data_IF_125132762282
#
_entry.id   IF_125132762282
#
_cell.length_a   1.000
_cell.length_b   1.000
_cell.length_c   1.000
_cell.angle_alpha   90.00
_cell.angle_beta   90.00
_cell.angle_gamma   90.00
#
_symmetry.space_group_name_H-M   'P 1'
#
loop_
_entity.id
_entity.type
_entity.pdbx_description
1 polymer ?
#
# COMPACT_ATOMS: atom_id res chain seq x y z
N UNK A 1 4.08 -8.03 0.19
CA UNK A 1 4.43 -7.47 -1.14
C UNK A 1 4.75 -6.21 -1.48
N UNK A 2 4.90 -5.12 -2.12
CA UNK A 2 5.18 -3.74 -1.90
C UNK A 2 4.86 -2.90 -3.37
N UNK A 3 4.44 -2.07 -3.10
CA UNK A 3 3.37 -1.00 -4.41
C UNK A 3 3.83 0.24 -4.21
N UNK A 4 4.45 0.58 -5.60
CA UNK A 4 5.33 2.12 -5.13
C UNK A 4 4.86 2.61 -6.56
N UNK A 5 4.22 3.79 -5.99
CA UNK A 5 3.24 4.30 -7.27
C UNK A 5 4.15 5.79 -7.33
N UNK A 6 4.57 6.25 -8.55
CA UNK A 6 5.43 7.36 -9.47
C UNK A 6 4.97 8.40 -9.99
N UNK A 7 4.75 9.19 -10.50
CA UNK A 7 4.30 10.13 -11.69
C UNK A 7 4.28 9.30 -12.62
N UNK A 8 4.94 8.52 -13.18
CA UNK A 8 5.27 8.04 -14.45
C UNK A 8 5.08 6.37 -14.54
N UNK A 9 4.92 5.87 -13.46
CA UNK A 9 4.70 4.24 -12.99
C UNK A 9 4.27 3.89 -11.79
N UNK A 10 3.92 2.69 -12.09
CA UNK A 10 3.56 1.03 -11.14
C UNK A 10 4.62 0.89 -11.27
N UNK A 11 4.83 0.10 -9.83
CA UNK A 11 6.08 -1.22 -9.26
C UNK A 11 5.61 -1.78 -8.54
N UNK A 12 5.13 -2.99 -9.04
CA UNK A 12 4.95 -4.50 -7.14
C UNK A 12 6.58 -5.44 -7.81
N UNK A 13 6.56 -5.00 -6.11
CA UNK A 13 7.92 -5.55 -5.94
C UNK A 13 7.86 -6.65 -4.69
N UNK A 14 8.35 -7.73 -4.33
CA UNK A 14 8.52 -8.56 -3.19
C UNK A 14 9.81 -8.21 -3.07
N UNK A 15 9.74 -8.11 -1.93
CA UNK A 15 11.17 -7.95 -0.69
C UNK A 15 11.51 -9.24 -0.45
N UNK A 16 12.96 -9.33 -0.18
CA UNK A 16 13.34 -11.14 -0.04
C UNK A 16 14.60 -10.65 0.81
N UNK A 17 14.64 -11.48 2.40
CA UNK A 17 15.96 -11.51 3.12
C UNK A 17 16.65 -12.40 3.22
N UNK A 18 18.10 -12.08 2.72
CA UNK A 18 19.08 -13.07 3.09
C UNK A 18 20.23 -12.82 3.92
N UNK A 19 19.90 -14.11 4.74
CA UNK A 19 21.37 -14.04 6.07
C UNK A 19 22.56 -14.26 5.35
N UNK A 20 23.90 -13.91 4.97
CA UNK A 20 25.12 -14.37 4.97
C UNK A 20 25.52 -14.46 6.06
N UNK A 21 27.12 -15.39 5.86
CA UNK A 21 27.98 -14.92 7.44
C UNK A 21 28.28 -13.60 7.33
N UNK A 22 28.58 -12.38 6.52
CA UNK A 22 28.63 -11.15 7.15
C UNK A 22 27.61 -10.39 7.19
N UNK A 23 26.26 -10.34 6.47
CA UNK A 23 25.80 -9.38 6.32
C UNK A 23 23.93 -9.68 6.40
N UNK A 24 23.13 -8.74 6.39
CA UNK A 24 21.56 -9.30 6.25
C UNK A 24 21.75 -8.37 4.77
N UNK A 25 21.04 -9.26 3.40
CA UNK A 25 21.19 -8.84 2.17
C UNK A 25 19.54 -8.51 1.96
N UNK A 26 18.92 -7.17 1.72
CA UNK A 26 17.79 -7.13 1.03
C UNK A 26 17.79 -7.44 -0.39
N UNK A 27 17.10 -8.24 -0.84
CA UNK A 27 16.76 -8.34 -2.72
C UNK A 27 15.63 -7.95 -2.47
N UNK A 28 15.03 -6.75 -3.93
CA UNK A 28 13.88 -6.34 -3.97
C UNK A 28 13.88 -7.51 -5.78
N UNK A 29 12.99 -7.70 -5.31
CA UNK A 29 12.31 -8.26 -6.98
C UNK A 29 11.14 -8.04 -7.69
N UNK A 30 11.43 -7.34 -8.69
CA UNK A 30 10.17 -6.76 -9.37
C UNK A 30 9.42 -7.73 -10.22
N UNK A 31 8.15 -7.81 -9.79
CA UNK A 31 7.27 -8.47 -10.13
C UNK A 31 5.93 -7.93 -11.69
N UNK A 32 5.80 -6.61 -11.68
CA UNK A 32 5.19 -5.68 -12.50
C UNK A 32 5.34 -4.59 -12.28
N UNK A 33 5.63 -3.74 -13.48
CA UNK A 33 5.59 -2.51 -14.06
C UNK A 33 4.62 -1.90 -15.03
N UNK A 34 4.22 -0.85 -14.64
CA UNK A 34 3.24 -0.30 -16.08
C UNK A 34 3.55 1.37 -15.53
N UNK A 35 3.23 2.24 -16.89
CA UNK A 35 3.20 3.46 -16.75
C UNK A 35 1.83 3.88 -16.17
N UNK A 36 1.72 5.08 -15.70
CA UNK A 36 0.58 5.05 -14.93
C UNK A 36 0.37 6.76 -15.76
N UNK A 37 -1.20 6.89 -16.08
CA UNK A 37 -2.06 7.82 -16.96
C UNK A 37 -1.67 9.45 -15.79
N UNK A 38 -1.80 10.64 -16.47
CA UNK A 38 -1.92 11.34 -16.06
C UNK A 38 -3.54 11.54 -14.41
N UNK A 39 -4.39 11.36 -15.50
CA UNK A 39 -5.48 11.54 -14.49
C UNK A 39 -5.69 10.59 -13.24
N UNK A 40 -4.77 9.55 -13.58
CA UNK A 40 -4.72 8.47 -12.00
C UNK A 40 -4.22 9.18 -11.29
N UNK A 41 -2.79 9.92 -11.68
CA UNK A 41 -2.35 10.45 -10.86
C UNK A 41 -2.74 11.48 -10.05
N UNK A 42 -4.00 12.17 -10.52
CA UNK A 42 -4.50 13.79 -10.68
C UNK A 42 -5.75 13.50 -8.99
N UNK A 43 -6.61 11.50 -9.86
CA UNK A 43 -7.09 11.07 -8.73
C UNK A 43 -6.57 11.16 -7.34
N UNK A 44 -5.96 10.61 -7.32
CA UNK A 44 -4.77 10.00 -6.07
C UNK A 44 -4.57 11.37 -5.54
N UNK A 45 -4.04 12.43 -5.97
CA UNK A 45 -2.97 13.43 -5.38
C UNK A 45 -4.79 14.58 -4.84
N UNK A 46 -6.31 14.33 -5.27
CA UNK A 46 -7.07 14.85 -4.91
C UNK A 46 -7.63 14.12 -3.30
N UNK A 47 -6.77 12.74 -3.24
CA UNK A 47 -7.88 12.00 -2.16
C UNK A 47 -7.19 12.67 -0.45
N UNK A 48 -6.50 13.58 -0.75
CA UNK A 48 -5.85 14.50 0.67
C UNK A 48 -4.96 13.37 1.33
N UNK A 49 -4.10 12.71 0.90
CA UNK A 49 -3.48 12.00 1.74
C UNK A 49 -2.44 11.99 2.68
N UNK A 50 -2.18 13.66 2.60
CA UNK A 50 -1.74 14.36 3.76
C UNK A 50 -2.12 14.53 4.93
N UNK A 51 -3.68 14.28 5.45
CA UNK A 51 -4.13 14.60 6.29
C UNK A 51 -4.85 13.12 6.96
N UNK A 52 -3.83 11.95 6.35
CA UNK A 52 -3.95 10.72 6.86
C UNK A 52 -2.75 10.77 8.25
N UNK A 53 -3.00 9.77 8.84
CA UNK A 53 -2.27 9.54 10.27
C UNK A 53 -0.90 8.07 9.14
N UNK A 54 0.06 8.34 9.63
CA UNK A 54 0.81 7.19 9.46
C UNK A 54 1.02 5.50 9.59
N UNK A 55 0.24 5.75 10.73
CA UNK A 55 0.19 4.28 11.06
C UNK A 55 -1.50 4.38 11.64
N UNK A 56 -2.30 2.87 12.04
CA UNK A 56 -3.36 2.65 12.02
C UNK A 56 -3.14 1.19 12.35
N UNK A 57 -4.12 0.94 13.90
CA UNK A 57 -4.02 -0.49 14.11
C UNK A 57 -5.42 -0.95 14.70
N UNK A 58 -5.97 -1.88 14.27
CA UNK A 58 -7.09 -2.44 14.84
C UNK A 58 -6.84 -3.31 16.04
N UNK A 59 -7.07 -2.68 17.14
CA UNK A 59 -7.34 -3.45 18.67
C UNK A 59 -7.60 -4.83 18.65
N UNK A 60 -8.19 -5.31 17.37
CA UNK A 60 -9.25 -6.23 18.33
C UNK A 60 -8.42 -7.76 17.38
N UNK A 61 -7.47 -7.36 16.83
CA UNK A 61 -6.63 -8.26 15.93
C UNK A 61 -5.29 -8.58 17.09
N UNK A 62 -4.40 -9.61 17.47
CA UNK A 62 -3.32 -9.33 17.97
C UNK A 62 -2.19 -8.83 16.78
N UNK A 63 -1.90 -7.85 17.25
CA UNK A 63 -0.51 -6.97 16.57
C UNK A 63 0.29 -8.15 15.94
N UNK A 64 0.33 -9.49 16.00
CA UNK A 64 1.16 -10.57 15.20
C UNK A 64 0.29 -11.58 14.20
N UNK A 65 -1.25 -11.22 14.57
CA UNK A 65 -1.94 -11.54 13.43
C UNK A 65 -2.93 -10.63 12.41
N UNK A 66 -3.38 -11.39 11.35
CA UNK A 66 -4.32 -10.81 10.46
C UNK A 66 -3.46 -9.99 9.17
N UNK A 67 -3.32 -9.29 8.09
CA UNK A 67 -2.99 -8.80 7.25
C UNK A 67 -2.26 -7.36 7.47
N UNK A 68 -0.92 -7.23 7.11
CA UNK A 68 -0.52 -6.32 7.32
C UNK A 68 -0.19 -5.74 5.93
N UNK A 69 -0.55 -4.13 5.20
CA UNK A 69 -0.18 -3.21 3.87
C UNK A 69 0.65 -2.27 4.48
N UNK A 70 1.34 -2.17 3.19
CA UNK A 70 2.42 -1.26 3.44
C UNK A 70 2.19 -0.13 2.25
N UNK A 71 1.77 0.93 2.04
CA UNK A 71 1.45 1.70 1.26
C UNK A 71 2.51 2.93 1.12
N UNK A 72 2.80 3.21 -0.05
CA UNK A 72 3.93 4.16 0.12
C UNK A 72 3.53 5.00 -1.44
N UNK A 73 3.52 6.17 -1.54
CA UNK A 73 3.14 7.08 -2.18
C UNK A 73 4.14 8.20 -2.58
N UNK A 74 4.73 8.36 -4.17
CA UNK A 74 5.15 9.79 -4.26
C UNK A 74 5.28 10.46 -5.48
N UNK A 75 4.01 11.22 -5.03
CA UNK A 75 3.59 12.46 -5.83
C UNK A 75 4.55 13.64 -6.25
N UNK A 76 3.92 14.29 -6.79
CA UNK A 76 4.63 16.05 -6.92
C UNK A 76 4.81 16.77 -5.70
N UNK A 77 3.32 16.38 -4.68
CA UNK A 77 3.21 16.62 -3.46
C UNK A 77 3.89 16.28 -2.21
N UNK A 78 5.32 14.86 -2.87
CA UNK A 78 5.75 14.68 -1.21
C UNK A 78 5.39 13.77 -1.61
N UNK A 79 6.29 12.80 -0.34
CA UNK A 79 5.84 11.20 -0.32
C UNK A 79 5.18 10.85 1.03
N UNK A 80 4.43 10.42 1.10
CA UNK A 80 3.57 9.37 2.15
C UNK A 80 4.03 7.53 1.93
N UNK A 81 3.46 7.85 3.39
CA UNK A 81 3.92 6.01 3.43
C UNK A 81 2.86 5.20 4.38
N UNK A 82 1.32 5.27 4.32
CA UNK A 82 0.90 4.41 5.25
C UNK A 82 1.02 3.12 5.93
N UNK A 83 1.19 2.80 7.03
CA UNK A 83 0.94 1.43 7.52
C UNK A 83 -0.29 0.94 8.01
N UNK A 84 -0.85 -0.17 7.81
CA UNK A 84 -2.26 -0.50 8.05
C UNK A 84 -1.80 -2.07 8.59
N UNK A 85 -2.38 -2.06 10.31
CA UNK A 85 -2.61 -3.00 10.76
C UNK A 85 -4.22 -3.79 11.46
N UNK A 86 -4.79 -4.53 9.74
CA UNK A 86 -6.18 -4.84 10.01
C UNK A 86 -7.12 -4.04 10.01
N UNK A 87 -6.55 -2.44 9.88
CA UNK A 87 -7.60 -1.37 10.13
C UNK A 87 -8.56 -1.04 8.54
N UNK A 88 -9.18 -0.72 8.52
CA UNK A 88 -10.56 -0.12 7.67
C UNK A 88 -10.29 1.43 7.05
N UNK A 89 -10.38 1.91 6.80
CA UNK A 89 -10.13 3.37 6.24
C UNK A 89 -11.11 3.53 4.62
N UNK A 90 -12.19 4.37 4.44
CA UNK A 90 -12.52 4.78 3.17
C UNK A 90 -11.45 4.99 2.29
N UNK A 91 -10.81 6.25 2.60
CA UNK A 91 -10.12 7.09 2.11
C UNK A 91 -8.87 6.40 1.67
N UNK A 92 -8.07 4.95 2.34
CA UNK A 92 -7.57 3.78 1.24
C UNK A 92 -7.97 3.01 0.72
N UNK A 93 -9.51 2.79 0.92
CA UNK A 93 -10.01 2.16 0.14
C UNK A 93 -10.14 2.65 -1.30
N UNK A 94 -10.09 3.82 -1.20
CA UNK A 94 -10.60 4.79 -2.92
C UNK A 94 -9.59 5.32 -3.32
N UNK A 95 -8.04 4.93 -2.56
CA UNK A 95 -6.43 4.49 -3.00
C UNK A 95 -5.96 3.55 -3.52
N UNK A 96 -6.54 2.82 -2.86
CA UNK A 96 -6.39 0.84 -3.04
C UNK A 96 -7.41 1.29 -4.94
N UNK A 97 -8.64 1.54 -4.90
CA UNK A 97 -9.62 1.28 -5.96
C UNK A 97 -8.79 2.33 -7.07
N UNK A 98 -8.12 3.22 -6.93
CA UNK A 98 -7.60 3.69 -8.11
C UNK A 98 -5.96 2.91 -8.23
N UNK A 99 -4.97 2.24 -7.29
CA UNK A 99 -4.32 1.27 -7.44
C UNK A 99 -4.78 0.40 -8.55
N UNK A 100 -5.57 -0.20 -8.06
CA UNK A 100 -6.02 -1.61 -8.14
C UNK A 100 -6.51 -1.59 -10.04
N UNK A 101 -7.00 -0.35 -10.61
CA UNK A 101 -7.42 0.02 -12.15
C UNK A 101 -5.86 -0.39 -12.85
N UNK A 102 -4.84 0.18 -12.46
CA UNK A 102 -2.95 -0.18 -13.07
C UNK A 102 -2.64 -0.78 -13.19
N UNK A 103 -3.06 -2.21 -11.99
CA UNK A 103 -3.01 -3.72 -11.78
C UNK A 103 -3.72 -4.39 -12.71
N UNK A 104 -2.93 -5.57 -12.92
CA UNK A 104 -3.89 -6.86 -13.41
C UNK A 104 -4.30 -8.08 -12.00
N UNK A 105 -4.93 -8.65 -12.49
CA UNK A 105 -5.79 -9.03 -11.36
C UNK A 105 -5.27 -9.90 -9.81
N UNK A 106 -4.02 -10.34 -10.64
CA UNK A 106 -2.92 -11.17 -9.73
C UNK A 106 -2.55 -10.39 -9.12
N UNK A 107 -2.07 -9.31 -8.95
CA UNK A 107 -1.41 -8.06 -8.55
C UNK A 107 -2.26 -7.15 -7.41
N UNK A 108 -3.58 -7.54 -7.82
CA UNK A 108 -4.63 -6.87 -7.32
C UNK A 108 -4.47 -6.76 -5.58
N UNK A 109 -4.52 -5.25 -5.21
CA UNK A 109 -4.59 -4.78 -3.48
C UNK A 109 -6.01 -5.30 -2.73
N UNK A 110 -5.97 -6.56 -2.47
CA UNK A 110 -7.00 -6.85 -1.57
C UNK A 110 -6.81 -6.87 -0.10
N UNK A 111 -8.22 -5.15 -0.39
CA UNK A 111 -8.00 -4.69 1.18
C UNK A 111 -9.26 -5.33 1.76
N UNK A 112 -8.99 -4.67 2.72
CA UNK A 112 -10.44 -4.76 3.76
C UNK A 112 -11.47 -3.69 3.42
N UNK A 113 -12.43 -4.16 3.75
CA UNK A 113 -13.81 -3.40 3.29
C UNK A 113 -14.32 -3.16 4.88
N UNK A 114 -15.23 -1.85 4.37
CA UNK A 114 -16.47 -1.38 5.44
C UNK A 114 -16.90 -2.66 6.74
N UNK A 115 -17.30 -3.27 6.02
CA UNK A 115 -17.15 -4.92 6.73
C UNK A 115 -16.48 -5.50 7.90
N UNK A 116 -15.21 -4.45 7.88
CA UNK A 116 -14.33 -4.95 8.93
C UNK A 116 -14.22 -4.83 9.93
N UNK A 117 -14.88 -5.67 10.82
CA UNK A 117 -14.88 -5.24 12.28
C UNK A 117 -14.05 -4.86 12.71
N UNK A 118 -13.56 -3.52 13.48
CA UNK A 118 -12.67 -2.71 14.09
C UNK A 118 -12.83 -1.99 15.60
N UNK A 119 -13.67 -2.24 16.11
CA UNK A 119 -14.17 -2.37 17.24
C UNK A 119 -14.52 -3.38 18.25
N UNK A 120 -13.92 -3.73 19.14
CA UNK A 120 -14.34 -5.24 20.11
C UNK A 120 -15.14 -4.87 21.19
N UNK A 121 -16.44 -4.96 21.25
CA UNK A 121 -17.28 -4.58 21.96
C UNK A 121 -17.36 -6.67 22.57
#
# INVERSE_FOLDING_TARGET
>A
MTYRITNDSIIVSRSSMFLTIDSIIRKDTILYKAKVDYNTIDNIDSLQLTNLRNDYYNKCILITSGNEYFVSIKTKKGVKSIHLHHYYLKQVEDLIAEINKLLPEKYAVRYLSEATEQNCN
#
